data_IF_845515652957
#
_entry.id   IF_845515652957
#
_cell.length_a   1.000
_cell.length_b   1.000
_cell.length_c   1.000
_cell.angle_alpha   90.00
_cell.angle_beta   90.00
_cell.angle_gamma   90.00
#
_symmetry.space_group_name_H-M   'P 1'
#
loop_
_entity.id
_entity.type
_entity.pdbx_description
1 polymer ?
#
# COMPACT_ATOMS: atom_id res chain seq x y z
N UNK A 1 -16.85 -11.01 -7.37
CA UNK A 1 -17.31 -11.06 -5.97
C UNK A 1 -16.45 -10.34 -5.30
N UNK A 2 -17.09 -9.24 -4.19
CA UNK A 2 -16.59 -8.37 -3.54
C UNK A 2 -15.63 -8.84 -2.45
N UNK A 3 -14.72 -8.64 -2.07
CA UNK A 3 -14.33 -9.15 -0.87
C UNK A 3 -15.25 -8.48 0.63
N UNK A 4 -15.56 -9.10 1.01
CA UNK A 4 -16.26 -8.40 2.09
C UNK A 4 -15.57 -7.12 2.67
N UNK A 5 -16.28 -6.43 3.77
CA UNK A 5 -15.21 -4.68 4.19
C UNK A 5 -14.17 -5.68 4.85
N UNK A 6 -14.19 -6.47 6.00
CA UNK A 6 -13.09 -6.44 6.89
C UNK A 6 -11.54 -7.05 6.25
N UNK A 7 -11.70 -7.60 4.99
CA UNK A 7 -10.46 -8.16 4.20
C UNK A 7 -9.96 -6.85 3.70
N UNK A 8 -10.50 -6.30 2.93
CA UNK A 8 -10.40 -4.58 2.51
C UNK A 8 -9.60 -3.76 3.41
N UNK A 9 -10.13 -3.74 5.09
CA UNK A 9 -9.32 -2.82 6.21
C UNK A 9 -8.00 -3.64 6.17
N UNK A 10 -8.05 -4.75 6.79
CA UNK A 10 -6.63 -5.47 6.94
C UNK A 10 -5.66 -5.24 5.89
N UNK A 11 -6.00 -5.07 4.43
CA UNK A 11 -5.13 -4.69 3.33
C UNK A 11 -4.71 -3.11 3.12
N UNK A 12 -5.63 -2.58 3.33
CA UNK A 12 -5.26 -1.15 3.42
C UNK A 12 -4.42 -0.88 4.50
N UNK A 13 -4.08 -1.42 5.79
CA UNK A 13 -3.47 -1.40 7.34
C UNK A 13 -1.99 -1.53 6.66
N UNK A 14 -2.26 -2.71 5.97
CA UNK A 14 -0.89 -3.78 5.99
C UNK A 14 0.04 -2.88 4.77
N UNK A 15 -0.71 -2.05 3.92
CA UNK A 15 -0.17 -1.12 2.29
C UNK A 15 0.23 0.12 3.68
N UNK A 16 -0.53 0.96 4.55
CA UNK A 16 0.16 1.68 5.18
C UNK A 16 1.25 1.40 6.02
N UNK A 17 1.09 0.17 6.69
CA UNK A 17 2.38 -0.23 7.21
C UNK A 17 3.77 -0.27 5.99
N UNK A 18 3.53 -0.82 5.22
CA UNK A 18 4.87 -0.93 4.39
C UNK A 18 5.40 0.33 3.97
N UNK A 19 4.97 1.61 3.96
CA UNK A 19 4.84 2.67 3.66
C UNK A 19 5.19 3.95 4.95
N UNK A 20 5.44 4.05 5.58
CA UNK A 20 5.91 4.51 6.26
C UNK A 20 6.33 5.95 6.16
N UNK A 21 7.05 6.19 5.08
CA UNK A 21 7.59 7.45 4.53
C UNK A 21 6.81 8.23 3.82
N UNK A 22 5.82 7.75 3.60
CA UNK A 22 4.32 8.53 2.81
C UNK A 22 3.60 8.88 3.70
N UNK A 23 3.47 10.27 3.92
CA UNK A 23 2.05 10.44 4.29
C UNK A 23 0.81 10.65 4.15
N UNK A 24 0.05 9.29 4.11
CA UNK A 24 -0.97 9.01 3.35
C UNK A 24 -1.92 8.89 4.53
N UNK A 25 -3.10 8.87 3.65
CA UNK A 25 -4.65 8.21 4.22
C UNK A 25 -5.59 7.85 4.14
N UNK A 26 -6.34 6.58 4.52
CA UNK A 26 -7.07 5.41 4.20
C UNK A 26 -8.07 5.81 2.97
N UNK A 27 -8.09 7.06 2.60
CA UNK A 27 -8.69 7.38 1.42
C UNK A 27 -7.77 7.13 -0.16
N UNK A 28 -6.48 7.42 0.30
CA UNK A 28 -5.29 7.28 -0.52
C UNK A 28 -5.09 5.86 -1.03
N UNK A 29 -5.55 5.10 -0.09
CA UNK A 29 -4.57 3.64 -0.86
C UNK A 29 -6.11 2.60 -1.23
N UNK A 30 -6.16 2.48 -2.70
CA UNK A 30 -6.84 1.53 -2.90
C UNK A 30 -6.63 0.48 -2.93
N UNK A 31 -7.76 -0.80 -2.86
CA UNK A 31 -7.11 -1.72 -3.13
C UNK A 31 -8.12 -2.44 -4.25
N UNK A 32 -7.26 -2.88 -5.21
CA UNK A 32 -7.96 -3.36 -6.97
C UNK A 32 -7.40 -4.62 -7.20
N UNK A 33 -8.15 -4.70 -8.04
CA UNK A 33 -8.20 -5.77 -8.94
C UNK A 33 -6.80 -5.82 -9.96
N UNK A 34 -6.41 -7.18 -10.26
CA UNK A 34 -4.87 -6.48 -11.14
C UNK A 34 -4.91 -5.88 -12.67
N UNK A 35 -6.61 -6.15 -12.92
CA UNK A 35 -6.70 -5.43 -13.87
C UNK A 35 -7.22 -3.93 -13.73
N UNK A 36 -7.65 -3.36 -13.05
CA UNK A 36 -8.45 -2.02 -12.92
C UNK A 36 -7.32 -1.16 -12.53
N UNK A 37 -6.22 -2.02 -11.72
CA UNK A 37 -5.19 -1.70 -11.14
C UNK A 37 -4.48 -0.75 -12.66
N UNK A 38 -4.41 -1.44 -13.89
CA UNK A 38 -3.98 -1.84 -15.02
C UNK A 38 -4.31 -0.64 -15.59
N UNK A 39 -5.84 -0.74 -15.57
CA UNK A 39 -6.69 0.43 -16.38
C UNK A 39 -6.55 1.72 -16.15
N UNK A 40 -6.38 1.80 -14.60
CA UNK A 40 -6.24 3.42 -13.98
C UNK A 40 -4.75 3.89 -13.67
N UNK A 41 -3.76 2.93 -13.86
CA UNK A 41 -2.49 3.57 -14.35
C UNK A 41 -1.69 3.47 -15.26
N UNK A 42 -2.16 2.88 -16.69
CA UNK A 42 -1.58 2.53 -17.33
C UNK A 42 -0.39 1.22 -17.07
N UNK A 43 -0.02 0.99 -16.15
CA UNK A 43 1.10 0.13 -16.12
C UNK A 43 0.76 -0.93 -15.49
N UNK A 44 1.23 -2.15 -16.56
CA UNK A 44 1.06 -3.44 -16.17
C UNK A 44 1.33 -3.73 -14.67
N UNK A 45 0.19 -4.18 -14.23
CA UNK A 45 0.43 -4.46 -12.54
C UNK A 45 1.14 -5.84 -12.47
N UNK A 46 2.74 -6.17 -11.84
CA UNK A 46 3.35 -6.72 -11.68
C UNK A 46 3.14 -8.55 -11.89
N UNK A 47 1.78 -8.57 -11.57
CA UNK A 47 0.80 -10.24 -11.23
C UNK A 47 1.78 -10.65 -13.01
N UNK A 48 1.99 -12.08 -12.45
CA UNK A 48 2.72 -12.82 -13.62
C UNK A 48 1.43 -13.03 -14.09
N UNK A 49 1.49 -14.21 -15.38
CA UNK A 49 0.38 -14.13 -16.06
C UNK A 49 -0.57 -15.57 -15.66
N UNK A 50 -2.06 -15.10 -15.14
CA UNK A 50 -2.64 -15.78 -14.73
C UNK A 50 -3.05 -15.38 -12.97
N UNK A 51 -2.49 -14.21 -12.45
CA UNK A 51 -2.60 -14.00 -11.32
C UNK A 51 -3.97 -12.85 -11.14
N UNK A 52 -4.58 -13.35 -10.41
CA UNK A 52 -5.88 -12.39 -10.27
C UNK A 52 -5.60 -11.87 -8.92
N UNK A 53 -4.52 -11.28 -8.78
CA UNK A 53 -3.75 -10.97 -6.93
C UNK A 53 -4.34 -9.59 -7.19
N UNK A 54 -4.41 -9.42 -5.98
CA UNK A 54 -5.15 -7.93 -5.16
C UNK A 54 -3.48 -7.13 -5.82
N UNK A 55 -4.24 -5.64 -5.62
CA UNK A 55 -2.97 -4.62 -5.72
C UNK A 55 -3.36 -3.81 -4.74
N UNK A 56 -2.53 -2.94 -4.40
CA UNK A 56 -2.89 -1.85 -3.42
C UNK A 56 -2.34 -0.67 -4.42
N UNK A 57 -3.23 0.34 -4.92
CA UNK A 57 -3.18 1.57 -5.45
C UNK A 57 -2.42 2.39 -4.62
N UNK A 58 -1.30 3.34 -4.41
CA UNK A 58 -1.31 4.37 -3.33
C UNK A 58 -0.96 5.37 -4.41
N UNK A 59 -2.06 6.93 -3.59
CA UNK A 59 -2.14 7.72 -4.49
C UNK A 59 -1.21 8.33 -3.81
N UNK A 60 -0.28 9.18 -5.06
CA UNK A 60 0.13 10.41 -4.76
C UNK A 60 -0.52 11.49 -4.02
N UNK A 61 -0.07 11.68 -2.94
CA UNK A 61 -0.65 12.66 -1.75
C UNK A 61 -0.35 13.95 -1.40
N UNK A 62 -1.28 14.60 -1.92
CA UNK A 62 -1.29 16.49 -1.90
C UNK A 62 -0.19 16.85 -1.09
N UNK A 63 1.05 17.52 -1.63
CA UNK A 63 2.40 17.74 -0.95
C UNK A 63 3.86 16.97 -1.28
N UNK A 64 3.27 15.90 -2.04
CA UNK A 64 4.26 14.88 -2.77
C UNK A 64 5.05 15.30 -4.38
N UNK A 65 5.97 16.14 -4.25
CA UNK A 65 6.25 17.24 -4.79
C UNK A 65 5.63 17.01 -6.83
N UNK A 66 5.90 18.32 -7.51
CA UNK A 66 5.77 17.89 -9.04
C UNK A 66 6.82 16.47 -9.65
N UNK A 67 6.23 15.88 -9.97
CA UNK A 67 6.74 14.38 -10.31
C UNK A 67 6.14 12.91 -9.63
N UNK A 68 5.50 13.30 -8.61
CA UNK A 68 5.21 12.05 -7.57
C UNK A 68 4.08 11.65 -8.62
N UNK A 69 4.38 10.05 -8.54
CA UNK A 69 3.63 9.22 -9.45
C UNK A 69 2.44 7.91 -8.24
N UNK A 70 1.42 7.97 -8.76
CA UNK A 70 0.93 6.90 -8.07
C UNK A 70 1.73 5.68 -7.64
N UNK A 71 1.70 4.97 -6.63
CA UNK A 71 2.44 3.29 -6.43
C UNK A 71 1.85 2.33 -6.28
N UNK A 72 2.07 1.81 -6.98
CA UNK A 72 1.29 0.06 -7.18
C UNK A 72 2.17 -1.09 -5.76
N UNK A 73 1.57 -1.40 -5.02
CA UNK A 73 2.31 -2.16 -4.29
C UNK A 73 1.25 -3.88 -4.04
N UNK A 74 2.07 -4.39 -4.08
CA UNK A 74 1.64 -6.44 -4.42
C UNK A 74 1.13 -6.85 -2.75
N UNK A 75 -0.46 -6.91 -3.03
CA UNK A 75 -0.85 -7.27 -1.19
C UNK A 75 -1.26 -8.92 -1.36
N UNK A 76 -0.93 -9.45 -0.93
CA UNK A 76 -1.80 -11.18 -0.18
C UNK A 76 -2.93 -10.81 0.61
N UNK A 77 -3.80 -11.37 0.64
CA UNK A 77 -5.13 -11.21 1.87
C UNK A 77 -5.54 -13.24 1.72
N UNK A 78 -5.77 -13.29 3.16
CA UNK A 78 -6.19 -14.20 3.37
C UNK A 78 -7.33 -14.12 4.75
N UNK A 79 -8.31 -14.70 5.15
CA UNK A 79 -9.47 -15.05 5.76
C UNK A 79 -9.89 -16.44 6.11
N UNK A 80 -9.92 -16.28 7.21
CA UNK A 80 -10.24 -17.65 7.76
C UNK A 80 -11.05 -17.09 9.07
N UNK A 81 -12.52 -18.34 9.25
CA UNK A 81 -13.86 -17.59 9.83
C UNK A 81 -14.42 -15.60 10.30
N UNK A 82 -13.58 -15.16 11.71
CA UNK A 82 -13.66 -14.06 11.39
C UNK A 82 -12.72 -13.27 11.32
N UNK A 83 -11.33 -14.08 11.33
CA UNK A 83 -10.27 -13.16 11.19
C UNK A 83 -9.79 -12.54 9.49
N UNK A 84 -9.29 -11.72 8.90
CA UNK A 84 -8.87 -11.50 7.84
C UNK A 84 -6.92 -10.64 7.90
N UNK A 85 -6.44 -11.21 7.35
CA UNK A 85 -4.71 -11.36 7.76
C UNK A 85 -4.61 -10.28 5.97
N UNK A 86 -3.43 -9.22 5.89
CA UNK A 86 -3.16 -9.11 4.46
C UNK A 86 -1.76 -8.95 4.99
N UNK A 87 -1.09 -9.30 3.82
CA UNK A 87 0.69 -8.55 3.72
C UNK A 87 1.11 -7.83 2.50
N UNK A 88 1.54 -6.77 2.88
CA UNK A 88 1.67 -5.75 2.12
C UNK A 88 3.22 -5.45 1.55
N UNK A 89 3.75 -5.52 0.14
CA UNK A 89 5.10 -5.83 0.07
C UNK A 89 5.44 -3.95 -0.44
N UNK A 90 5.50 -2.86 0.10
CA UNK A 90 5.95 -1.77 -0.47
C UNK A 90 7.34 -1.82 -1.32
N UNK A 91 8.03 -0.58 -2.21
CA UNK A 91 8.70 -0.59 -2.90
C UNK A 91 8.84 0.57 -2.76
N UNK A 92 10.13 1.34 -2.09
CA UNK A 92 10.85 2.43 -1.79
C UNK A 92 11.60 3.10 -3.78
N UNK A 93 10.40 3.27 -4.33
CA UNK A 93 11.57 4.36 -5.50
C UNK A 93 12.00 5.77 -4.83
N UNK A 94 13.26 5.18 -3.79
CA UNK A 94 14.16 6.31 -3.80
C UNK A 94 14.91 6.72 -5.12
N UNK A 95 14.15 8.03 -4.93
CA UNK A 95 14.95 9.16 -5.43
C UNK A 95 16.54 8.35 -6.30
N UNK A 96 17.01 8.18 -8.07
CA UNK A 96 17.81 7.30 -8.43
C UNK A 96 18.82 8.51 -7.93
N UNK A 97 19.53 7.57 -7.11
CA UNK A 97 20.71 8.90 -6.16
C UNK A 97 20.89 7.32 -5.08
N UNK A 98 22.02 6.88 -5.26
CA UNK A 98 23.12 5.85 -4.64
C UNK A 98 22.11 5.66 -3.26
N UNK A 99 21.81 4.44 -3.17
CA UNK A 99 21.42 3.47 -2.01
C UNK A 99 21.76 4.04 -1.03
N UNK A 100 21.64 4.52 -0.02
CA UNK A 100 21.95 4.67 1.29
C UNK A 100 20.75 4.17 1.77
N UNK A 101 20.97 2.63 2.56
CA UNK A 101 19.87 2.24 3.66
C UNK A 101 20.50 2.79 5.15
N UNK A 102 20.16 4.06 5.17
CA UNK A 102 20.05 4.68 6.86
C UNK A 102 19.30 3.71 7.46
N UNK A 103 20.19 3.29 7.90
CA UNK A 103 19.75 2.00 9.18
C UNK A 103 19.43 2.82 10.60
N UNK A 104 18.25 3.97 10.39
CA UNK A 104 18.27 4.94 11.47
C UNK A 104 17.02 4.54 11.88
N UNK A 105 16.32 3.94 12.87
CA UNK A 105 14.60 3.43 13.46
C UNK A 105 14.15 4.77 13.11
N UNK A 106 12.85 4.44 12.88
CA UNK A 106 12.13 5.79 12.66
C UNK A 106 11.74 6.00 13.92
N UNK A 107 11.91 7.44 14.59
CA UNK A 107 12.06 7.91 15.89
C UNK A 107 11.23 7.35 16.42
N UNK A 108 10.88 6.67 17.78
CA UNK A 108 9.82 6.18 18.64
C UNK A 108 8.64 7.44 18.44
N UNK A 109 7.72 6.72 17.64
CA UNK A 109 5.79 7.31 18.07
C UNK A 109 5.11 6.51 16.90
N UNK A 110 5.64 5.00 17.03
CA UNK A 110 4.61 3.66 16.37
C UNK A 110 3.21 3.28 17.38
N UNK A 111 3.61 3.62 19.09
CA UNK A 111 2.35 3.67 19.28
C UNK A 111 1.39 5.07 18.79
N UNK A 112 1.64 6.24 19.19
CA UNK A 112 1.02 7.63 18.91
C UNK A 112 0.84 7.58 17.56
N UNK A 113 1.23 7.35 16.92
CA UNK A 113 0.93 7.07 15.29
C UNK A 113 -0.46 6.21 15.11
N UNK A 114 -0.12 5.46 15.64
CA UNK A 114 -1.36 3.90 15.79
C UNK A 114 -2.42 4.73 16.69
N UNK A 115 -2.46 5.73 17.46
CA UNK A 115 -3.68 6.02 18.13
C UNK A 115 -4.65 7.23 17.43
N UNK A 116 -3.49 7.85 16.44
CA UNK A 116 -3.86 8.85 15.25
C UNK A 116 -4.55 8.41 14.31
N UNK A 117 -4.44 7.46 13.93
CA UNK A 117 -5.31 6.91 12.78
C UNK A 117 -6.39 6.06 12.97
N UNK A 118 -6.91 5.42 14.17
CA UNK A 118 -7.88 5.36 15.05
C UNK A 118 -8.67 5.79 15.66
N UNK A 119 -8.07 7.50 15.76
CA UNK A 119 -9.16 7.97 16.70
C UNK A 119 -9.80 9.28 15.43
#
# INVERSE_FOLDING_TARGET
>A
MGFGGRPRFAAKEAAFKAHPHLRLGFHDILILSSSDAEELTGERALAGPGASAPVALIRAGEGAGAGARDQMARVSISHDGEYATATCIGFEAGSAGSGQCTSEPPRKGWAAWFSRIWS
#
